data_IF_941167650356
#
_entry.id   IF_941167650356
#
_cell.length_a   1.000
_cell.length_b   1.000
_cell.length_c   1.000
_cell.angle_alpha   90.00
_cell.angle_beta   90.00
_cell.angle_gamma   90.00
#
_symmetry.space_group_name_H-M   'P 1'
#
loop_
_entity.id
_entity.type
_entity.pdbx_description
1 polymer ?
#
# COMPACT_ATOMS: atom_id res chain seq x y z
N UNK A 1 -5.59 -0.09 -23.41
CA UNK A 1 -5.89 0.67 -24.31
C UNK A 1 -6.28 2.06 -24.68
N UNK A 2 -5.73 2.90 -24.09
CA UNK A 2 -6.23 4.20 -24.63
C UNK A 2 -6.47 4.82 -25.65
N UNK A 3 -7.44 4.91 -26.87
CA UNK A 3 -7.20 5.39 -27.70
C UNK A 3 -7.88 6.87 -27.80
N UNK A 4 -6.54 7.82 -28.07
CA UNK A 4 -7.42 9.49 -28.45
C UNK A 4 -7.80 9.26 -29.88
N UNK A 5 -9.23 9.85 -29.82
CA UNK A 5 -9.62 9.91 -31.35
C UNK A 5 -9.56 11.30 -31.22
N UNK A 6 -9.34 12.30 -31.87
CA UNK A 6 -10.08 13.94 -33.13
C UNK A 6 -10.65 13.44 -34.10
N UNK A 7 -12.18 13.81 -33.82
CA UNK A 7 -12.92 14.12 -35.29
C UNK A 7 -12.27 14.94 -36.23
N UNK A 8 -11.98 13.60 -37.32
CA UNK A 8 -11.74 14.85 -38.33
C UNK A 8 -10.57 14.79 -38.91
N UNK A 9 -9.73 13.90 -38.64
CA UNK A 9 -8.08 13.62 -38.87
C UNK A 9 -7.99 11.81 -39.09
N UNK A 10 -7.77 11.67 -40.80
CA UNK A 10 -7.80 10.22 -41.12
C UNK A 10 -6.23 10.42 -40.72
N UNK A 11 -5.64 9.26 -39.72
CA UNK A 11 -4.24 8.89 -39.47
C UNK A 11 -4.07 8.00 -40.78
N UNK A 12 -3.07 7.93 -41.06
CA UNK A 12 -2.07 7.00 -42.13
C UNK A 12 -1.36 6.26 -40.87
N UNK A 13 -1.82 4.47 -41.29
CA UNK A 13 -0.88 3.77 -40.22
C UNK A 13 0.31 3.86 -40.13
N UNK A 14 1.29 4.81 -41.00
CA UNK A 14 2.63 4.65 -41.06
C UNK A 14 3.31 5.89 -40.28
N UNK A 15 2.33 6.15 -39.54
CA UNK A 15 3.01 7.22 -38.84
C UNK A 15 3.01 6.81 -37.07
N UNK A 16 2.70 5.53 -36.96
CA UNK A 16 2.80 5.14 -35.42
C UNK A 16 3.98 4.41 -34.96
N UNK A 17 4.56 3.54 -36.17
CA UNK A 17 5.72 2.64 -35.96
C UNK A 17 7.33 3.47 -35.55
N UNK A 18 7.24 4.93 -35.82
CA UNK A 18 8.16 5.84 -36.18
C UNK A 18 9.03 6.24 -35.32
N UNK A 19 8.15 6.81 -34.18
CA UNK A 19 8.53 7.58 -32.81
C UNK A 19 9.12 9.04 -32.62
N UNK A 20 8.54 9.30 -33.95
CA UNK A 20 8.85 10.75 -34.10
C UNK A 20 6.91 11.96 -33.98
N UNK A 21 7.57 12.70 -32.93
CA UNK A 21 6.45 13.76 -32.53
C UNK A 21 5.84 14.47 -33.55
N UNK A 22 5.38 14.18 -34.09
CA UNK A 22 4.57 14.72 -35.25
C UNK A 22 4.56 16.10 -35.19
N UNK A 23 4.83 17.32 -35.35
CA UNK A 23 4.22 18.59 -34.82
C UNK A 23 3.18 19.10 -35.52
N UNK A 24 1.71 19.18 -34.91
CA UNK A 24 0.57 19.25 -35.69
C UNK A 24 0.87 21.19 -35.56
N UNK A 25 0.46 21.38 -37.19
CA UNK A 25 0.07 22.53 -37.58
C UNK A 25 -1.60 22.47 -37.68
N UNK A 26 -2.26 23.18 -36.66
CA UNK A 26 -3.85 23.33 -37.10
C UNK A 26 -3.47 24.70 -37.93
N UNK A 27 -4.34 24.19 -39.00
CA UNK A 27 -4.93 25.47 -39.97
C UNK A 27 -6.33 25.86 -39.73
N UNK A 28 -7.02 26.69 -39.18
CA UNK A 28 -7.81 27.11 -39.32
C UNK A 28 -8.56 28.04 -40.39
N UNK A 29 -9.41 28.04 -41.02
CA UNK A 29 -9.93 29.22 -42.02
C UNK A 29 -10.20 30.18 -41.05
N UNK A 30 -9.87 31.63 -41.14
CA UNK A 30 -10.34 32.99 -40.31
C UNK A 30 -9.84 33.43 -39.80
N UNK A 31 -8.35 32.94 -38.76
CA UNK A 31 -7.55 34.03 -37.88
C UNK A 31 -6.71 35.08 -38.92
N UNK A 32 -6.62 35.99 -38.82
CA UNK A 32 -5.57 37.02 -39.48
C UNK A 32 -4.23 36.75 -38.64
N UNK A 33 -3.45 37.06 -38.98
CA UNK A 33 -1.79 36.81 -38.38
C UNK A 33 -1.79 37.85 -37.50
N UNK A 34 -1.57 37.97 -36.15
CA UNK A 34 -0.91 38.58 -35.62
C UNK A 34 0.49 38.60 -35.47
N UNK A 35 1.70 39.22 -35.11
CA UNK A 35 2.61 39.32 -35.43
C UNK A 35 3.37 38.30 -33.98
N UNK A 36 4.81 37.71 -34.53
CA UNK A 36 5.29 36.91 -33.65
C UNK A 36 5.79 37.90 -32.28
N UNK A 37 5.60 37.84 -30.83
CA UNK A 37 5.54 38.12 -29.64
C UNK A 37 4.77 37.81 -28.88
N UNK A 38 4.19 37.40 -28.62
CA UNK A 38 3.15 36.68 -27.39
C UNK A 38 2.45 35.27 -27.20
N UNK A 39 3.35 34.13 -26.80
CA UNK A 39 2.25 32.86 -26.82
C UNK A 39 2.58 32.82 -25.43
N UNK A 40 1.01 33.22 -25.00
CA UNK A 40 -0.02 32.07 -23.37
C UNK A 40 0.19 31.01 -24.01
N UNK A 41 0.29 29.99 -23.11
CA UNK A 41 -0.45 28.54 -23.60
C UNK A 41 -1.72 28.31 -23.29
N UNK A 42 -2.75 28.20 -24.13
CA UNK A 42 -4.46 28.01 -23.88
C UNK A 42 -4.41 26.73 -23.23
N UNK A 43 -5.27 26.42 -22.07
CA UNK A 43 -5.55 24.89 -21.45
C UNK A 43 -7.18 24.79 -22.29
N UNK A 44 -6.76 23.25 -22.88
CA UNK A 44 -8.26 23.08 -22.86
C UNK A 44 -8.61 22.51 -21.96
N UNK A 45 -10.41 22.41 -21.55
CA UNK A 45 -10.83 21.53 -20.53
C UNK A 45 -11.69 20.49 -21.10
N UNK A 46 -12.04 19.67 -20.75
CA UNK A 46 -12.80 18.01 -21.23
C UNK A 46 -14.24 18.19 -20.65
N UNK A 47 -14.72 18.21 -21.27
CA UNK A 47 -16.29 18.16 -21.13
C UNK A 47 -16.64 16.73 -20.77
N UNK A 48 -17.35 16.00 -20.17
CA UNK A 48 -18.18 14.64 -20.95
C UNK A 48 -19.38 14.65 -21.45
N UNK A 49 -19.53 14.28 -22.04
CA UNK A 49 -21.11 14.06 -22.58
C UNK A 49 -22.28 13.40 -21.79
N UNK A 50 -23.20 14.04 -21.08
CA UNK A 50 -24.25 13.02 -21.03
C UNK A 50 -25.22 13.87 -20.31
N UNK A 51 -26.18 14.25 -21.38
CA UNK A 51 -27.45 13.99 -21.44
C UNK A 51 -28.61 14.44 -22.66
N UNK A 52 -29.74 13.75 -23.11
CA UNK A 52 -30.35 14.26 -24.29
C UNK A 52 -31.84 15.33 -23.57
N UNK A 53 -32.13 15.68 -25.08
CA UNK A 53 -33.27 16.80 -24.72
C UNK A 53 -34.46 16.38 -24.27
N UNK A 54 -35.41 16.85 -23.14
CA UNK A 54 -36.57 17.01 -23.55
C UNK A 54 -37.49 17.41 -21.44
N UNK A 55 -38.60 18.24 -21.71
CA UNK A 55 -39.06 19.05 -21.34
C UNK A 55 -39.06 19.87 -20.35
N UNK A 56 -39.88 21.22 -19.97
CA UNK A 56 -40.13 21.91 -18.81
C UNK A 56 -39.31 22.81 -18.73
N UNK A 57 -39.78 24.34 -19.09
CA UNK A 57 -39.27 25.26 -18.60
C UNK A 57 -40.24 25.54 -17.23
N UNK A 58 -39.36 25.83 -15.48
CA UNK A 58 -39.81 26.19 -14.74
C UNK A 58 -39.39 27.52 -14.57
N UNK A 59 -40.36 28.59 -14.52
CA UNK A 59 -39.59 29.87 -14.44
C UNK A 59 -39.19 30.49 -13.16
N UNK A 60 -38.27 30.57 -12.62
CA UNK A 60 -37.36 30.66 -11.83
C UNK A 60 -37.54 32.59 -11.84
N UNK A 61 -37.97 33.69 -10.74
CA UNK A 61 -37.83 34.66 -10.67
C UNK A 61 -36.31 35.56 -10.54
N UNK A 62 -36.01 36.47 -10.98
CA UNK A 62 -34.60 36.96 -10.72
C UNK A 62 -34.09 37.38 -9.56
N UNK A 63 -33.97 36.52 -8.27
CA UNK A 63 -33.12 36.77 -7.10
C UNK A 63 -31.84 37.49 -7.06
N UNK A 64 -31.66 38.41 -6.46
CA UNK A 64 -30.86 39.95 -6.32
C UNK A 64 -29.82 38.89 -5.78
N UNK A 65 -28.38 38.92 -6.89
CA UNK A 65 -27.39 38.87 -6.63
C UNK A 65 -26.73 40.25 -5.54
N UNK A 66 -26.47 39.46 -4.31
CA UNK A 66 -26.08 39.99 -3.27
C UNK A 66 -24.50 39.59 -3.12
N UNK A 67 -23.88 40.66 -3.98
CA UNK A 67 -22.27 40.43 -4.22
C UNK A 67 -21.97 41.04 -2.73
N UNK A 68 -21.40 39.89 -1.81
CA UNK A 68 -20.41 40.15 -0.71
C UNK A 68 -19.63 37.99 -0.89
N UNK A 69 -19.01 37.66 -2.02
CA UNK A 69 -18.49 37.12 -2.11
C UNK A 69 -16.54 38.01 -2.02
N UNK A 70 -15.96 37.85 -1.13
CA UNK A 70 -14.66 38.19 -0.70
C UNK A 70 -13.91 37.25 -1.87
N UNK A 71 -13.49 37.43 -2.78
CA UNK A 71 -12.44 36.67 -3.41
C UNK A 71 -11.63 36.14 -2.92
N UNK A 72 -11.16 34.60 -3.30
CA UNK A 72 -9.84 34.33 -2.58
C UNK A 72 -8.40 34.72 -2.96
N UNK A 73 -7.86 35.31 -2.20
CA UNK A 73 -6.62 35.41 -2.67
C UNK A 73 -5.94 34.00 -3.57
N UNK A 74 -5.12 35.35 -4.86
CA UNK A 74 -4.45 34.52 -5.80
C UNK A 74 -3.46 33.80 -5.20
N UNK A 75 -3.69 32.52 -5.52
CA UNK A 75 -2.70 31.23 -5.01
C UNK A 75 -1.21 31.50 -5.91
N UNK A 76 -0.37 31.80 -5.86
CA UNK A 76 0.89 32.36 -5.83
C UNK A 76 1.25 30.88 -6.93
N UNK A 77 1.93 30.96 -7.98
CA UNK A 77 2.69 29.54 -8.70
C UNK A 77 3.58 29.26 -8.07
N UNK A 78 4.45 29.95 -7.38
CA UNK A 78 5.45 29.80 -6.25
C UNK A 78 4.97 28.90 -5.17
N UNK A 79 3.86 29.09 -4.24
CA UNK A 79 3.35 28.69 -3.44
C UNK A 79 2.74 27.20 -3.62
N UNK A 80 2.37 26.82 -4.90
CA UNK A 80 1.76 25.45 -5.31
C UNK A 80 3.34 24.87 -5.86
N UNK A 81 4.25 25.52 -6.41
CA UNK A 81 5.78 24.64 -7.21
C UNK A 81 6.11 24.53 -5.08
N UNK A 82 5.89 24.92 -4.17
CA UNK A 82 6.62 24.91 -2.45
C UNK A 82 6.20 24.11 -2.03
N UNK A 83 4.42 23.67 -2.01
CA UNK A 83 3.73 22.64 -1.89
C UNK A 83 4.17 21.43 -2.34
N UNK A 84 4.29 21.12 -3.94
CA UNK A 84 4.34 20.25 -4.41
C UNK A 84 5.98 19.96 -4.39
N UNK A 85 6.51 20.53 -4.30
CA UNK A 85 8.61 20.37 -4.21
C UNK A 85 8.48 19.42 -2.46
N UNK A 86 7.41 20.04 -1.76
CA UNK A 86 7.66 19.25 -0.17
C UNK A 86 7.22 18.14 -0.39
N UNK A 87 5.95 17.82 -1.17
CA UNK A 87 5.28 16.42 -0.83
C UNK A 87 6.20 15.56 -2.05
N UNK A 88 6.70 16.02 -3.15
CA UNK A 88 7.73 15.01 -3.58
C UNK A 88 8.64 14.61 -2.98
N UNK A 89 9.26 15.47 -2.03
CA UNK A 89 10.70 15.44 -1.17
C UNK A 89 10.28 14.61 0.37
N UNK A 90 9.15 14.59 0.55
CA UNK A 90 8.42 13.82 1.54
C UNK A 90 8.20 12.28 0.68
N UNK A 91 7.74 12.30 0.02
CA UNK A 91 7.56 10.85 -0.76
C UNK A 91 8.66 10.04 -1.36
N UNK A 92 10.04 10.84 -1.57
CA UNK A 92 11.35 10.68 -2.19
C UNK A 92 12.14 10.04 -0.77
N UNK A 93 11.95 10.73 0.17
CA UNK A 93 12.70 10.00 1.44
C UNK A 93 11.98 9.24 2.40
N UNK A 94 10.61 8.71 2.39
CA UNK A 94 9.93 7.50 2.54
C UNK A 94 10.13 6.52 1.49
N UNK A 95 10.07 6.93 0.46
CA UNK A 95 10.63 5.76 -0.21
C UNK A 95 11.89 5.20 0.20
N UNK A 96 13.52 5.81 0.78
CA UNK A 96 14.48 6.14 0.38
C UNK A 96 14.75 4.97 1.87
N UNK A 97 13.86 5.81 2.55
CA UNK A 97 13.46 4.81 3.59
C UNK A 97 13.14 3.26 3.79
N UNK A 98 12.12 3.53 2.97
CA UNK A 98 11.56 1.64 2.85
C UNK A 98 12.70 0.90 2.00
N UNK A 99 13.28 1.47 1.01
CA UNK A 99 14.80 0.17 0.26
C UNK A 99 15.56 0.18 1.67
N UNK A 100 15.64 0.87 2.43
CA UNK A 100 16.47 1.24 3.60
C UNK A 100 16.30 -0.32 4.46
N UNK A 101 15.37 -0.28 4.82
CA UNK A 101 14.40 -0.76 6.06
C UNK A 101 13.99 -2.27 5.24
N UNK A 102 13.64 -2.60 3.96
CA UNK A 102 13.79 -3.50 3.36
C UNK A 102 14.96 -4.09 3.13
N UNK A 103 16.09 -3.83 2.92
CA UNK A 103 17.56 -4.40 2.51
C UNK A 103 17.52 -4.89 4.17
N UNK A 104 17.83 -3.96 4.75
CA UNK A 104 17.75 -4.14 6.66
C UNK A 104 17.20 -5.52 7.13
N UNK A 105 16.47 -5.66 6.96
CA UNK A 105 15.44 -6.73 6.99
C UNK A 105 15.98 -7.80 6.56
N UNK A 106 15.90 -8.07 5.20
CA UNK A 106 16.91 -9.35 4.79
C UNK A 106 17.65 -9.72 5.18
N UNK A 107 19.34 -8.67 5.09
CA UNK A 107 20.16 -8.81 6.21
C UNK A 107 20.04 -9.72 7.11
N UNK A 108 18.88 -9.01 8.27
CA UNK A 108 18.92 -9.57 9.70
C UNK A 108 18.08 -10.89 9.23
N UNK A 109 17.56 -11.28 8.67
CA UNK A 109 16.94 -12.78 8.14
C UNK A 109 18.44 -13.71 7.71
N UNK A 110 18.93 -13.50 7.19
CA UNK A 110 19.96 -13.87 6.78
C UNK A 110 21.02 -14.49 8.31
N UNK A 111 21.11 -13.57 8.94
CA UNK A 111 22.49 -13.49 10.08
C UNK A 111 21.33 -14.85 11.38
N UNK A 112 19.86 -15.02 11.19
CA UNK A 112 19.39 -15.48 12.17
C UNK A 112 18.64 -17.20 12.18
N UNK A 113 19.35 -17.16 11.16
CA UNK A 113 18.61 -18.96 10.41
C UNK A 113 19.09 -19.96 12.00
N UNK A 114 18.20 -20.50 12.27
CA UNK A 114 17.98 -21.52 13.10
C UNK A 114 18.80 -20.97 14.79
N UNK A 115 18.90 -20.00 14.78
CA UNK A 115 18.40 -19.22 15.99
C UNK A 115 17.80 -18.91 16.74
N UNK A 116 17.51 -20.00 17.37
CA UNK A 116 16.88 -20.37 18.48
C UNK A 116 16.73 -19.54 19.90
N UNK A 117 17.54 -18.40 20.03
CA UNK A 117 17.70 -17.27 20.66
C UNK A 117 16.76 -16.50 20.40
N UNK A 118 16.08 -16.30 19.53
CA UNK A 118 15.44 -15.21 18.64
C UNK A 118 13.94 -14.79 19.22
N UNK A 119 14.52 -13.31 19.49
CA UNK A 119 13.08 -12.32 20.58
C UNK A 119 11.59 -12.76 19.51
N UNK A 120 10.85 -12.32 20.49
CA UNK A 120 9.93 -12.21 19.41
C UNK A 120 9.73 -10.56 19.01
N UNK A 121 10.30 -9.73 19.52
CA UNK A 121 10.63 -8.51 19.06
C UNK A 121 11.60 -8.57 17.94
N UNK A 122 12.78 -9.01 17.96
CA UNK A 122 13.05 -9.31 16.89
C UNK A 122 12.51 -9.96 15.37
N UNK A 123 11.96 -10.36 15.63
CA UNK A 123 11.33 -11.02 14.49
C UNK A 123 10.31 -10.12 14.39
N UNK A 124 9.48 -9.28 15.23
CA UNK A 124 8.69 -8.16 14.69
C UNK A 124 8.82 -6.82 14.19
N UNK A 125 10.38 -7.00 14.43
CA UNK A 125 11.02 -5.98 13.81
C UNK A 125 12.04 -6.23 12.41
N UNK A 126 12.16 -7.40 12.61
CA UNK A 126 12.13 -8.08 11.20
C UNK A 126 10.92 -7.84 10.01
N UNK A 127 9.96 -8.39 10.56
CA UNK A 127 8.97 -8.26 9.79
C UNK A 127 7.93 -7.11 9.51
N UNK A 128 9.08 -5.64 10.62
CA UNK A 128 8.20 -4.49 10.25
C UNK A 128 9.28 -4.29 9.33
N UNK A 129 10.78 -4.34 8.87
CA UNK A 129 11.44 -4.05 7.97
C UNK A 129 11.09 -4.37 6.80
N UNK A 130 10.95 -5.53 6.64
CA UNK A 130 10.47 -6.65 5.06
C UNK A 130 9.33 -6.26 4.40
N UNK A 131 8.52 -6.21 5.70
CA UNK A 131 6.52 -6.25 4.66
C UNK A 131 6.05 -5.04 5.86
N UNK A 132 6.03 -4.43 6.56
CA UNK A 132 5.07 -3.57 7.25
C UNK A 132 5.39 -2.01 6.60
N UNK A 133 7.15 -1.46 6.65
CA UNK A 133 7.34 -0.29 6.29
C UNK A 133 6.63 0.15 4.82
N UNK A 134 6.66 -0.70 4.20
CA UNK A 134 6.19 -0.48 2.92
C UNK A 134 4.97 0.24 2.53
N UNK A 135 3.87 -0.66 3.52
CA UNK A 135 2.51 -0.79 4.02
C UNK A 135 2.39 0.94 4.58
N UNK A 136 3.42 1.33 6.07
CA UNK A 136 2.92 2.22 6.64
C UNK A 136 3.11 3.40 6.19
N UNK A 137 4.51 3.41 5.31
CA UNK A 137 5.27 4.56 4.22
C UNK A 137 4.21 4.74 3.28
N UNK A 138 2.86 3.87 2.23
CA UNK A 138 2.38 4.20 1.56
C UNK A 138 0.61 4.62 1.75
N UNK A 139 0.55 4.03 3.46
CA UNK A 139 -0.63 4.82 4.08
C UNK A 139 -0.55 5.78 4.45
N UNK A 140 0.80 6.70 5.08
CA UNK A 140 1.16 7.69 5.64
C UNK A 140 1.10 8.72 4.36
N UNK A 141 1.41 8.27 3.03
CA UNK A 141 2.05 9.30 1.90
C UNK A 141 0.61 9.70 1.39
N UNK A 142 -0.33 8.60 1.42
CA UNK A 142 -1.66 9.09 1.26
C UNK A 142 -2.74 9.72 1.96
N UNK A 143 -2.36 9.58 3.39
CA UNK A 143 -2.73 10.63 3.96
C UNK A 143 -1.71 12.46 3.58
N UNK A 144 -0.65 12.23 3.60
CA UNK A 144 0.02 13.77 3.40
C UNK A 144 -0.49 14.26 2.00
N UNK A 145 -0.62 13.45 1.16
CA UNK A 145 -1.05 13.81 0.11
C UNK A 145 -2.64 14.65 -0.42
N UNK A 146 -3.22 14.40 0.95
CA UNK A 146 -4.54 14.37 0.98
C UNK A 146 -4.82 16.00 1.57
N UNK A 147 -3.86 16.72 2.47
CA UNK A 147 -3.73 17.84 2.69
C UNK A 147 -4.03 17.80 4.22
N UNK A 148 -4.19 16.47 4.90
CA UNK A 148 -4.79 16.35 6.49
C UNK A 148 -3.49 16.80 7.63
N UNK A 149 -3.76 17.08 8.96
CA UNK A 149 -2.58 17.50 9.38
C UNK A 149 -2.35 16.05 9.85
N UNK A 150 -0.78 16.56 10.75
CA UNK A 150 0.15 15.55 10.95
C UNK A 150 -0.23 14.49 11.86
N UNK A 151 -1.12 14.41 12.77
CA UNK A 151 -1.79 13.26 13.76
C UNK A 151 -2.34 12.34 13.07
N UNK A 152 -3.41 12.75 12.35
CA UNK A 152 -4.09 11.77 10.96
C UNK A 152 -2.83 11.09 10.51
N UNK A 153 -1.77 11.72 9.66
CA UNK A 153 -0.63 11.16 8.98
C UNK A 153 -0.21 10.08 9.49
N UNK A 154 0.32 10.32 10.70
CA UNK A 154 0.78 8.72 11.91
C UNK A 154 -0.25 8.14 12.29
N UNK A 155 -1.32 8.30 12.81
CA UNK A 155 -2.82 7.08 12.51
C UNK A 155 -2.36 6.50 11.45
N UNK A 156 -2.25 7.14 9.98
CA UNK A 156 -2.17 6.51 8.85
C UNK A 156 -1.25 5.56 8.69
N UNK A 157 0.02 5.81 9.44
CA UNK A 157 1.24 5.04 9.41
C UNK A 157 1.02 3.95 10.61
N UNK A 158 0.14 3.70 11.92
CA UNK A 158 -0.03 2.78 12.43
C UNK A 158 -0.91 1.58 12.25
N UNK A 159 -1.91 2.56 10.87
CA UNK A 159 -2.84 1.63 10.75
C UNK A 159 -1.71 0.75 9.54
N UNK A 160 -0.92 1.34 8.25
CA UNK A 160 -0.46 0.53 7.85
C UNK A 160 0.78 -0.30 8.69
N UNK A 161 1.37 -0.15 9.27
CA UNK A 161 2.26 -0.71 10.09
C UNK A 161 1.60 -1.83 10.79
N UNK A 162 0.53 -1.61 11.53
CA UNK A 162 0.18 -2.38 12.27
C UNK A 162 -0.49 -4.18 11.33
N UNK A 163 -1.30 -3.53 10.26
CA UNK A 163 -2.09 -4.03 9.25
C UNK A 163 -1.04 -5.06 8.29
N UNK A 164 0.48 -4.50 8.06
CA UNK A 164 1.31 -5.34 7.59
C UNK A 164 2.34 -6.78 8.38
N UNK A 165 2.50 -6.17 9.68
CA UNK A 165 2.72 -6.98 10.83
C UNK A 165 1.45 -8.14 10.88
N UNK A 166 0.36 -7.68 10.80
CA UNK A 166 -0.73 -8.74 10.82
C UNK A 166 -0.65 -9.45 9.77
N UNK A 167 -0.62 -9.03 8.45
CA UNK A 167 -0.02 -9.63 7.39
C UNK A 167 0.62 -10.53 7.51
N UNK A 168 2.20 -10.42 7.98
CA UNK A 168 3.30 -11.03 8.30
C UNK A 168 2.55 -12.57 9.04
N UNK A 169 2.33 -12.00 9.39
CA UNK A 169 1.97 -13.22 10.89
C UNK A 169 0.76 -14.34 10.49
N UNK A 170 -0.21 -13.80 9.45
CA UNK A 170 -1.10 -14.79 8.91
C UNK A 170 -0.33 -15.47 7.86
N UNK A 171 0.53 -14.79 7.21
CA UNK A 171 1.38 -15.74 6.29
C UNK A 171 2.40 -17.02 6.58
N UNK A 172 2.99 -16.45 7.94
CA UNK A 172 3.75 -17.11 8.52
C UNK A 172 3.00 -18.38 9.22
N UNK A 173 1.75 -18.06 9.87
CA UNK A 173 0.58 -19.21 10.52
C UNK A 173 0.16 -20.20 9.21
N UNK A 174 0.10 -19.80 7.78
CA UNK A 174 -0.58 -20.43 6.86
C UNK A 174 0.70 -21.56 6.28
N UNK A 175 2.35 -20.58 6.33
CA UNK A 175 3.11 -21.65 6.12
C UNK A 175 2.80 -23.66 6.87
N UNK A 176 2.29 -23.23 8.30
CA UNK A 176 1.95 -24.62 8.91
C UNK A 176 0.63 -25.06 8.80
N UNK A 177 0.00 -24.16 8.23
CA UNK A 177 -1.50 -24.81 8.63
C UNK A 177 -2.71 -25.21 7.09
N UNK A 178 -1.70 -24.83 6.08
CA UNK A 178 -2.06 -24.96 4.61
C UNK A 178 -2.05 -26.12 3.53
N UNK A 179 -2.48 -26.46 3.22
CA UNK A 179 -2.16 -27.89 2.55
C UNK A 179 -1.01 -27.50 1.29
N UNK A 180 -0.09 -28.56 1.21
CA UNK A 180 0.46 -28.72 -0.11
C UNK A 180 -0.02 -27.71 -1.18
N UNK A 181 -1.00 -28.11 -1.45
CA UNK A 181 -2.02 -28.04 -3.00
C UNK A 181 -1.92 -26.76 -3.18
N UNK A 182 -2.38 -26.06 -1.71
CA UNK A 182 -3.32 -24.53 -1.37
C UNK A 182 -1.99 -24.13 -1.93
N UNK A 183 -0.37 -23.88 -1.31
CA UNK A 183 0.81 -23.12 -1.03
C UNK A 183 1.74 -22.98 -1.93
N UNK A 184 1.43 -24.07 -3.13
CA UNK A 184 2.34 -24.70 -3.65
C UNK A 184 3.35 -25.11 -3.11
N UNK A 185 4.19 -25.36 -1.58
CA UNK A 185 4.98 -25.62 -0.83
C UNK A 185 4.87 -26.17 -0.18
N UNK A 186 6.01 -27.27 0.01
CA UNK A 186 5.45 -28.28 2.01
C UNK A 186 4.91 -27.67 3.07
N UNK A 187 4.48 -27.82 3.77
CA UNK A 187 3.81 -27.35 5.16
C UNK A 187 5.53 -26.60 5.80
N UNK A 188 5.79 -25.67 6.72
CA UNK A 188 7.04 -25.53 7.45
C UNK A 188 8.34 -25.07 6.48
N UNK A 189 7.98 -24.62 5.64
CA UNK A 189 8.83 -24.12 4.59
C UNK A 189 10.06 -23.19 5.12
N UNK A 190 9.46 -22.38 5.56
CA UNK A 190 10.16 -21.39 6.07
C UNK A 190 11.10 -21.78 7.40
N UNK A 191 10.50 -22.72 8.26
CA UNK A 191 11.21 -23.57 9.14
C UNK A 191 12.67 -24.07 8.44
N UNK A 192 12.03 -25.33 7.71
CA UNK A 192 13.19 -25.86 6.83
C UNK A 192 14.29 -25.56 6.36
N UNK A 193 14.07 -23.96 6.36
CA UNK A 193 15.40 -23.21 5.97
C UNK A 193 16.20 -22.16 6.80
N UNK A 194 15.21 -22.84 8.40
CA UNK A 194 16.02 -22.30 9.52
C UNK A 194 15.39 -20.99 9.96
N UNK A 195 14.52 -20.47 8.80
CA UNK A 195 14.04 -18.84 9.29
C UNK A 195 12.85 -19.36 10.72
N UNK A 196 13.21 -18.80 11.83
CA UNK A 196 11.85 -18.51 12.89
C UNK A 196 11.15 -17.75 13.12
N UNK A 197 9.60 -18.41 12.77
CA UNK A 197 8.62 -17.75 12.57
C UNK A 197 7.86 -17.67 13.84
N UNK A 198 6.81 -16.24 13.98
CA UNK A 198 5.78 -16.47 14.91
C UNK A 198 5.65 -17.79 15.48
N UNK A 199 5.34 -18.73 14.98
CA UNK A 199 4.16 -19.80 15.41
C UNK A 199 5.52 -21.01 15.94
N UNK A 200 6.62 -21.21 15.54
CA UNK A 200 8.15 -21.40 15.97
C UNK A 200 8.70 -20.66 17.60
N UNK A 201 8.65 -19.60 17.21
CA UNK A 201 9.21 -18.45 18.50
C UNK A 201 8.43 -18.71 19.62
N UNK A 202 7.40 -18.89 19.41
CA UNK A 202 6.20 -19.16 20.74
C UNK A 202 6.15 -20.41 21.11
N UNK A 203 6.57 -21.43 20.26
CA UNK A 203 6.71 -23.26 20.49
C UNK A 203 7.50 -23.36 21.12
N UNK A 204 8.76 -22.52 21.07
CA UNK A 204 10.27 -22.42 21.60
C UNK A 204 10.00 -22.55 22.75
N UNK A 205 9.28 -21.44 23.57
CA UNK A 205 9.26 -21.23 25.14
C UNK A 205 8.71 -22.45 26.06
N UNK A 206 7.62 -23.30 25.23
CA UNK A 206 7.37 -24.45 26.19
C UNK A 206 8.17 -26.08 25.87
N UNK A 207 8.59 -26.01 24.09
CA UNK A 207 9.37 -27.47 24.06
C UNK A 207 10.68 -27.44 23.76
N UNK A 208 10.84 -27.62 24.97
CA UNK A 208 12.72 -27.96 25.03
C UNK A 208 13.58 -28.85 24.08
N UNK A 209 12.77 -29.97 23.60
CA UNK A 209 13.25 -30.98 22.33
C UNK A 209 13.11 -30.42 20.57
N UNK A 210 12.15 -29.05 20.75
CA UNK A 210 11.71 -28.72 19.57
C UNK A 210 13.19 -27.72 19.33
N UNK A 211 13.68 -27.01 20.26
CA UNK A 211 15.28 -26.31 20.36
C UNK A 211 16.64 -27.10 19.93
N UNK A 212 16.46 -28.70 20.22
CA UNK A 212 17.50 -29.94 19.60
C UNK A 212 17.63 -30.38 18.70
N UNK A 213 16.26 -30.06 18.24
CA UNK A 213 16.39 -30.49 16.76
C UNK A 213 16.48 -29.39 15.79
N UNK A 214 15.99 -28.24 16.13
CA UNK A 214 16.46 -26.80 15.70
C UNK A 214 17.81 -26.85 15.17
N UNK A 215 18.48 -26.62 16.72
CA UNK A 215 20.08 -26.44 16.86
C UNK A 215 21.22 -27.54 16.15
N UNK A 216 20.55 -28.63 15.91
CA UNK A 216 20.98 -29.96 15.28
C UNK A 216 20.71 -29.53 13.37
N UNK A 217 19.94 -28.50 13.03
CA UNK A 217 19.09 -28.58 12.01
C UNK A 217 18.78 -29.64 10.61
N UNK A 218 18.07 -29.99 11.76
CA UNK A 218 17.41 -31.23 11.09
C UNK A 218 18.31 -32.59 10.51
N UNK A 219 19.41 -32.71 10.96
CA UNK A 219 20.28 -33.41 10.73
C UNK A 219 19.87 -35.04 10.53
N UNK A 220 18.93 -35.71 11.57
CA UNK A 220 17.92 -36.79 11.74
C UNK A 220 16.98 -36.62 10.28
N UNK A 221 17.00 -38.07 9.98
CA UNK A 221 15.91 -38.12 8.78
C UNK A 221 14.39 -37.93 9.74
N UNK A 222 13.07 -37.55 9.24
CA UNK A 222 11.90 -36.93 9.88
C UNK A 222 11.88 -35.98 11.09
N UNK A 223 13.22 -35.65 11.65
CA UNK A 223 13.06 -34.37 12.21
C UNK A 223 12.63 -33.15 12.01
N UNK A 224 12.76 -32.89 10.85
CA UNK A 224 11.61 -31.43 10.38
C UNK A 224 10.04 -32.22 10.42
N UNK A 225 9.59 -33.04 10.18
CA UNK A 225 8.16 -33.52 10.25
C UNK A 225 8.24 -33.25 11.91
N UNK A 226 8.64 -33.97 12.72
CA UNK A 226 8.67 -33.94 14.40
C UNK A 226 8.31 -32.80 14.88
N UNK A 227 9.44 -31.58 13.99
CA UNK A 227 9.37 -30.29 14.62
C UNK A 227 8.19 -29.61 14.21
N UNK A 228 7.67 -29.87 13.13
CA UNK A 228 6.26 -29.36 12.74
C UNK A 228 5.20 -29.97 13.56
N UNK A 229 5.29 -31.02 13.94
CA UNK A 229 4.57 -31.66 15.12
C UNK A 229 4.40 -30.95 16.84
N UNK A 230 5.41 -30.69 16.64
CA UNK A 230 6.28 -29.77 17.86
C UNK A 230 5.48 -28.35 18.27
N UNK A 231 5.47 -27.54 17.07
CA UNK A 231 4.93 -26.24 16.73
C UNK A 231 3.11 -26.43 16.68
N UNK A 232 2.86 -27.71 16.43
CA UNK A 232 1.40 -27.86 16.48
C UNK A 232 0.25 -28.10 17.91
N UNK A 233 1.58 -28.93 18.85
CA UNK A 233 0.82 -29.03 19.45
C UNK A 233 1.15 -28.36 21.16
N UNK A 234 2.33 -27.53 20.84
CA UNK A 234 2.58 -26.74 21.50
C UNK A 234 2.24 -25.22 22.08
N UNK A 235 0.99 -24.94 21.07
CA UNK A 235 0.28 -24.16 20.99
C UNK A 235 0.41 -22.87 20.44
N UNK A 236 2.11 -23.07 19.98
CA UNK A 236 2.59 -21.68 18.59
C UNK A 236 1.90 -21.08 18.27
N UNK A 237 1.29 -22.18 17.19
CA UNK A 237 0.23 -21.73 16.21
C UNK A 237 -0.90 -20.55 16.87
N UNK A 238 -1.52 -21.04 17.87
CA UNK A 238 -2.87 -20.28 18.63
C UNK A 238 -2.10 -18.97 19.19
N UNK A 239 -0.81 -19.10 19.83
CA UNK A 239 -0.51 -17.88 20.36
C UNK A 239 0.17 -17.07 18.92
N UNK A 240 0.50 -17.26 17.94
CA UNK A 240 0.67 -16.92 16.58
C UNK A 240 -0.71 -15.66 15.92
N UNK A 241 -1.86 -16.77 16.27
CA UNK A 241 -3.14 -16.51 15.82
C UNK A 241 -3.63 -14.98 16.64
N UNK A 242 -3.43 -15.41 18.36
CA UNK A 242 -3.81 -14.28 18.89
C UNK A 242 -2.81 -12.66 18.85
N UNK A 243 -1.25 -13.00 18.30
CA UNK A 243 -0.55 -11.76 17.56
C UNK A 243 -0.92 -10.85 16.59
N UNK A 244 -1.44 -12.22 15.59
CA UNK A 244 -2.17 -11.85 14.28
C UNK A 244 -3.47 -10.56 14.42
N UNK A 245 -4.05 -11.24 15.38
CA UNK A 245 -5.50 -10.40 16.10
C UNK A 245 -5.02 -8.86 16.48
N UNK A 246 -4.22 -9.01 17.43
CA UNK A 246 -3.39 -7.90 18.21
C UNK A 246 -3.20 -7.11 17.37
N UNK A 247 -2.62 -7.17 16.61
CA UNK A 247 -1.87 -6.21 15.29
C UNK A 247 -3.27 -6.11 14.79
N UNK A 248 -4.44 -6.44 14.26
CA UNK A 248 -5.10 -6.42 12.90
C UNK A 248 -6.21 -5.50 14.16
N UNK A 249 -6.24 -5.73 15.51
CA UNK A 249 -7.16 -4.77 16.22
C UNK A 249 -6.57 -3.29 16.66
N UNK A 250 -5.32 -2.99 16.44
CA UNK A 250 -4.19 -1.89 16.59
C UNK A 250 -4.22 -1.18 14.93
N UNK A 251 -4.26 -1.89 13.92
CA UNK A 251 -4.40 -1.25 12.81
C UNK A 251 -5.85 -0.64 12.75
N UNK A 252 -6.60 -1.51 12.93
CA UNK A 252 -8.64 -1.17 13.30
C UNK A 252 -8.62 -0.03 14.22
N UNK A 253 -8.17 0.19 15.47
CA UNK A 253 -8.05 1.48 16.46
C UNK A 253 -7.18 2.84 15.56
N UNK A 254 -6.33 2.71 14.77
CA UNK A 254 -6.26 3.52 14.21
C UNK A 254 -6.85 4.34 13.28
N UNK A 255 -7.93 4.00 12.96
CA UNK A 255 -8.73 4.05 12.00
C UNK A 255 -9.49 5.32 12.50
N UNK A 256 -9.78 4.96 13.57
CA UNK A 256 -11.01 6.08 14.42
C UNK A 256 -10.31 7.48 14.24
N UNK A 257 -8.97 8.02 14.05
CA UNK A 257 -9.07 9.39 13.47
C UNK A 257 -9.58 9.86 12.04
N UNK A 258 -10.23 8.84 11.34
CA UNK A 258 -11.27 9.05 9.95
C UNK A 258 -12.38 9.28 10.51
N UNK A 259 -13.45 9.88 9.73
CA UNK A 259 -14.92 9.92 9.41
C UNK A 259 -15.67 8.85 9.07
N UNK A 260 -16.61 8.42 9.68
CA UNK A 260 -17.11 7.25 9.43
C UNK A 260 -17.58 6.89 8.07
N UNK A 261 -17.35 6.48 7.31
CA UNK A 261 -17.42 6.33 6.01
C UNK A 261 -17.18 4.82 5.22
N UNK A 262 -17.56 4.56 3.99
CA UNK A 262 -17.92 3.41 3.28
C UNK A 262 -16.03 3.21 3.01
N UNK A 263 -15.37 4.13 2.61
CA UNK A 263 -14.00 4.20 3.07
C UNK A 263 -13.30 3.39 3.96
N UNK A 264 -13.58 4.11 5.03
CA UNK A 264 -13.14 3.54 6.48
C UNK A 264 -13.40 2.19 6.75
N UNK A 265 -14.79 1.87 6.25
CA UNK A 265 -15.49 0.29 6.45
C UNK A 265 -14.55 -0.43 6.07
N UNK A 266 -14.26 0.19 4.12
CA UNK A 266 -13.01 -1.09 3.52
C UNK A 266 -11.84 -1.12 4.15
N UNK A 267 -11.39 -0.07 4.28
CA UNK A 267 -9.78 -0.72 5.35
C UNK A 267 -10.23 -1.29 6.53
N UNK A 268 -11.28 -1.02 7.02
CA UNK A 268 -11.39 -2.45 8.43
C UNK A 268 -11.95 -3.72 8.01
N UNK A 269 -12.53 -3.70 6.40
CA UNK A 269 -12.90 -5.13 6.29
C UNK A 269 -11.33 -5.60 5.29
N UNK A 270 -10.17 -4.79 4.83
CA UNK A 270 -9.30 -5.80 4.40
C UNK A 270 -8.62 -6.18 5.74
N UNK A 271 -8.58 -5.70 7.03
CA UNK A 271 -8.04 -5.99 8.39
C UNK A 271 -8.42 -7.41 8.86
N UNK A 272 -9.99 -7.32 8.61
CA UNK A 272 -11.20 -8.63 8.80
C UNK A 272 -10.92 -9.83 7.51
N UNK A 273 -10.36 -9.52 6.50
CA UNK A 273 -9.88 -10.06 5.31
C UNK A 273 -8.93 -11.45 5.68
N UNK A 274 -7.88 -10.05 5.64
CA UNK A 274 -6.63 -10.90 6.66
C UNK A 274 -6.76 -12.07 7.92
N UNK A 275 -7.58 -11.60 8.56
CA UNK A 275 -7.27 -12.53 9.50
C UNK A 275 -8.45 -13.69 9.69
N UNK A 276 -9.36 -13.86 8.36
CA UNK A 276 -10.09 -14.75 7.81
C UNK A 276 -9.28 -15.79 7.30
N UNK A 277 -8.14 -15.73 6.95
CA UNK A 277 -7.65 -16.34 6.49
C UNK A 277 -6.85 -17.72 7.20
N UNK A 278 -7.04 -17.43 8.49
CA UNK A 278 -6.36 -18.44 9.78
C UNK A 278 -7.39 -18.72 10.73
N UNK A 279 -8.79 -18.59 10.48
CA UNK A 279 -10.12 -19.18 10.80
C UNK A 279 -10.51 -20.90 10.30
#
# INVERSE_FOLDING_TARGET
>A
MLSLSCPGVSMSKKAFDSGQLASCRCSWPGARAAPRRQRTPCVCFVASPATQPGLAAIDVPPQTIVTTASVPERISVSSLLEVVSGDLLNLNNNLKSVIKDFASGEIKQASTLFDCDVTLDDYLLKSYYKTASLIAASTRSAAIFSGVGTTICEQMYEYGRNLGLSFQVVDDILDFTQSAEQLGKPAGSDLAKGNLTAPVIFALQDEPRLREIIDSEFSEPGSLGTAIELVHRSGGIRRAQELAKEKGDLAIQSLQCLPRSEFRSTLEKVVHYNLQRIE
#
